data_IF_243455825526
#
_entry.id   IF_243455825526
#
_cell.length_a   1.000
_cell.length_b   1.000
_cell.length_c   1.000
_cell.angle_alpha   90.00
_cell.angle_beta   90.00
_cell.angle_gamma   90.00
#
_symmetry.space_group_name_H-M   'P 1'
#
loop_
_entity.id
_entity.type
_entity.pdbx_description
1 polymer ?
#
# COMPACT_ATOMS: atom_id res chain seq x y z
N UNK A 1 -35.89 52.21 25.08
CA UNK A 1 -36.00 51.32 24.70
C UNK A 1 -34.67 51.58 23.39
N UNK A 2 -33.83 51.85 23.95
CA UNK A 2 -32.65 52.07 22.17
C UNK A 2 -32.24 50.45 21.62
N UNK A 3 -32.83 50.49 20.42
CA UNK A 3 -32.25 49.90 19.55
C UNK A 3 -31.00 49.28 19.46
N UNK A 4 -29.99 48.37 19.10
CA UNK A 4 -29.06 48.04 19.00
C UNK A 4 -28.68 47.57 17.76
N UNK A 5 -27.95 48.55 16.44
CA UNK A 5 -27.80 47.57 15.70
C UNK A 5 -26.71 46.76 14.91
N UNK A 6 -27.07 45.42 15.22
CA UNK A 6 -25.68 44.68 14.81
C UNK A 6 -25.49 44.88 12.92
N UNK A 7 -24.30 44.85 13.22
CA UNK A 7 -23.33 45.32 11.47
C UNK A 7 -23.27 43.75 11.03
N UNK A 8 -23.89 43.31 9.82
CA UNK A 8 -23.57 41.89 9.41
C UNK A 8 -22.54 41.54 9.06
N UNK A 9 -21.28 42.43 9.47
CA UNK A 9 -19.84 42.00 9.24
C UNK A 9 -19.42 41.69 10.51
N UNK A 10 -19.63 41.14 11.16
CA UNK A 10 -18.60 40.54 12.52
C UNK A 10 -18.89 38.68 12.32
N UNK A 11 -20.01 38.20 11.99
CA UNK A 11 -20.01 36.97 12.03
C UNK A 11 -19.37 36.35 10.60
N UNK A 12 -18.52 37.21 9.83
CA UNK A 12 -18.03 36.23 8.87
C UNK A 12 -16.24 36.62 8.86
N UNK A 13 -16.17 37.32 9.67
CA UNK A 13 -14.65 36.89 10.26
C UNK A 13 -13.96 35.77 11.13
N UNK A 14 -15.20 35.23 11.83
CA UNK A 14 -15.41 34.28 12.36
C UNK A 14 -15.27 32.81 11.66
N UNK A 15 -16.09 33.16 10.29
CA UNK A 15 -16.11 32.11 9.53
C UNK A 15 -14.63 31.56 8.57
N UNK A 16 -13.74 32.13 8.56
CA UNK A 16 -12.83 32.30 8.00
C UNK A 16 -11.57 32.02 8.63
N UNK A 17 -11.92 31.80 10.12
CA UNK A 17 -11.00 31.39 10.91
C UNK A 17 -11.15 29.63 11.45
N UNK A 18 -12.18 29.07 10.76
CA UNK A 18 -11.58 27.43 10.17
C UNK A 18 -11.05 27.99 9.35
N UNK A 19 -9.69 27.48 9.12
CA UNK A 19 -8.99 27.21 8.67
C UNK A 19 -8.39 25.65 8.93
N UNK A 20 -8.97 24.70 8.27
CA UNK A 20 -8.97 23.46 7.97
C UNK A 20 -7.29 23.30 8.37
N UNK A 21 -7.29 23.22 9.79
CA UNK A 21 -6.29 22.36 10.68
C UNK A 21 -6.84 20.82 9.71
N UNK A 22 -6.86 19.65 8.89
CA UNK A 22 -6.65 19.04 8.07
C UNK A 22 -5.54 17.96 9.24
N UNK A 23 -6.22 17.38 10.25
CA UNK A 23 -4.89 16.63 11.01
C UNK A 23 -4.28 15.87 9.51
N UNK A 24 -2.83 16.37 9.07
CA UNK A 24 -2.08 14.85 8.83
C UNK A 24 -1.99 13.62 8.86
N UNK A 25 -2.86 12.89 7.92
CA UNK A 25 -3.26 11.72 8.55
C UNK A 25 -2.19 11.26 7.87
N UNK A 26 -1.12 10.56 8.86
CA UNK A 26 0.21 10.03 7.97
C UNK A 26 0.07 8.64 6.92
N UNK A 27 0.67 8.37 5.97
CA UNK A 27 1.01 7.51 5.29
C UNK A 27 1.60 6.10 6.27
N UNK A 28 1.00 5.26 6.73
CA UNK A 28 1.10 4.20 7.48
C UNK A 28 1.71 4.59 8.94
N UNK A 29 0.91 3.38 9.38
CA UNK A 29 0.58 3.47 10.81
C UNK A 29 0.40 1.97 11.49
N UNK A 30 1.04 1.00 10.78
CA UNK A 30 0.37 -0.13 10.90
C UNK A 30 1.24 -1.15 11.56
N UNK A 31 1.50 -0.63 12.60
CA UNK A 31 2.60 -1.68 13.90
C UNK A 31 2.37 -1.87 15.21
N UNK A 32 2.29 -2.55 15.91
CA UNK A 32 1.52 -2.82 17.25
C UNK A 32 2.28 -1.83 18.24
N UNK A 33 3.31 -1.11 17.94
CA UNK A 33 4.21 0.26 18.87
C UNK A 33 4.90 1.16 17.98
N UNK A 34 4.99 1.21 16.68
CA UNK A 34 5.92 2.16 15.71
C UNK A 34 6.78 3.17 16.50
N UNK A 35 7.53 2.28 17.25
CA UNK A 35 8.56 3.07 18.48
C UNK A 35 9.19 3.99 17.51
N UNK A 36 10.42 3.27 16.32
CA UNK A 36 11.22 3.89 15.84
C UNK A 36 10.72 4.77 14.80
N UNK A 37 9.45 5.03 14.07
CA UNK A 37 9.03 5.59 13.03
C UNK A 37 8.86 7.15 13.77
N UNK A 38 7.89 6.62 15.18
CA UNK A 38 7.79 7.79 16.81
C UNK A 38 8.54 8.79 16.93
N UNK A 39 9.84 7.75 17.26
CA UNK A 39 11.04 8.00 17.90
C UNK A 39 12.02 9.02 16.87
N UNK A 40 11.71 8.52 15.06
CA UNK A 40 12.00 9.15 13.75
C UNK A 40 11.53 10.56 13.89
N UNK A 41 10.19 10.52 14.23
CA UNK A 41 9.11 11.98 13.68
C UNK A 41 9.36 12.71 14.77
N UNK A 42 9.44 12.09 15.88
CA UNK A 42 9.88 13.24 16.82
C UNK A 42 11.08 13.88 16.57
N UNK A 43 12.16 13.63 16.68
CA UNK A 43 13.72 14.37 16.10
C UNK A 43 13.49 14.74 15.13
N UNK A 44 12.52 14.47 13.95
CA UNK A 44 12.41 15.35 12.17
C UNK A 44 11.27 15.10 12.35
N UNK A 45 10.43 16.61 12.80
CA UNK A 45 8.83 16.45 12.54
C UNK A 45 8.50 16.81 11.02
N UNK A 46 9.85 17.43 10.08
CA UNK A 46 9.68 17.68 8.69
C UNK A 46 9.40 16.17 7.73
N UNK A 47 10.19 15.71 8.49
CA UNK A 47 9.77 13.87 7.65
C UNK A 47 8.60 13.83 7.25
N UNK A 48 7.70 14.37 8.64
CA UNK A 48 6.17 13.57 8.78
C UNK A 48 5.57 13.33 7.35
N UNK A 49 4.86 12.40 6.77
CA UNK A 49 3.76 12.30 5.54
C UNK A 49 5.07 12.29 4.42
N UNK A 50 5.87 12.37 4.96
CA UNK A 50 6.92 12.40 3.27
C UNK A 50 7.31 10.98 3.26
N UNK A 51 8.55 11.29 2.03
CA UNK A 51 9.71 9.59 1.51
C UNK A 51 10.17 8.61 2.66
N UNK A 52 10.37 9.78 3.90
CA UNK A 52 10.86 9.51 4.81
C UNK A 52 10.60 8.93 6.36
N UNK A 53 8.90 8.76 5.81
CA UNK A 53 7.66 8.46 6.89
C UNK A 53 7.36 6.78 6.07
N UNK A 54 8.48 5.78 6.00
CA UNK A 54 8.26 4.47 6.34
C UNK A 54 8.82 3.64 6.49
N UNK A 55 8.65 2.27 6.27
CA UNK A 55 9.55 1.03 6.71
C UNK A 55 11.13 1.39 5.94
N UNK A 56 11.31 1.69 4.68
CA UNK A 56 12.50 2.29 4.08
C UNK A 56 13.30 2.66 4.53
N UNK A 57 13.12 3.50 5.56
CA UNK A 57 13.65 4.33 6.21
C UNK A 57 14.82 3.53 6.80
N UNK A 58 14.20 2.61 7.97
CA UNK A 58 15.00 1.83 8.84
C UNK A 58 15.25 0.24 7.84
N UNK A 59 14.65 -0.48 6.76
CA UNK A 59 14.36 -2.01 6.17
C UNK A 59 14.91 -1.58 4.93
N UNK A 60 15.43 -2.67 4.22
CA UNK A 60 15.42 -3.06 2.81
C UNK A 60 14.53 -4.22 1.97
N UNK A 61 14.35 -3.93 1.57
CA UNK A 61 13.60 -5.14 0.64
C UNK A 61 14.97 -6.23 0.31
N UNK A 62 14.49 -7.99 -0.14
CA UNK A 62 15.25 -8.46 -0.16
C UNK A 62 15.08 -9.93 -1.07
N UNK A 63 15.56 -10.47 -1.73
CA UNK A 63 15.63 -11.44 -2.27
C UNK A 63 14.83 -13.28 -1.59
N UNK A 64 14.04 -14.10 -1.48
CA UNK A 64 13.53 -15.28 -1.45
C UNK A 64 13.17 -16.18 -2.28
N UNK A 65 13.31 -17.04 -2.47
CA UNK A 65 12.72 -18.15 -3.40
C UNK A 65 13.04 -17.69 -4.80
N UNK A 66 14.02 -16.73 -5.30
CA UNK A 66 14.07 -16.22 -6.53
C UNK A 66 13.25 -15.10 -6.85
N UNK A 67 12.56 -14.70 -5.77
CA UNK A 67 11.68 -13.46 -6.37
C UNK A 67 12.39 -12.57 -5.04
N UNK A 68 12.18 -11.27 -5.64
CA UNK A 68 12.43 -9.99 -5.21
C UNK A 68 11.14 -9.50 -4.02
N UNK A 69 11.33 -9.39 -2.77
CA UNK A 69 10.22 -8.95 -1.98
C UNK A 69 10.80 -7.22 -1.75
N UNK A 70 9.82 -6.46 -1.32
CA UNK A 70 9.87 -5.10 -0.52
C UNK A 70 10.15 -5.37 0.77
N UNK A 71 10.18 -4.21 1.32
CA UNK A 71 10.71 -4.05 2.78
C UNK A 71 9.66 -4.76 3.72
N UNK A 72 8.09 -4.52 3.17
CA UNK A 72 7.01 -5.22 4.14
C UNK A 72 7.06 -6.70 4.28
N UNK A 73 6.96 -7.72 2.37
CA UNK A 73 6.93 -8.35 2.15
C UNK A 73 8.27 -9.37 2.52
N UNK A 74 9.80 -8.57 2.52
CA UNK A 74 10.78 -9.35 3.07
C UNK A 74 10.48 -9.56 4.57
N UNK A 75 10.37 -8.94 5.25
CA UNK A 75 10.38 -8.09 6.51
C UNK A 75 9.13 -9.83 7.18
N UNK A 76 8.28 -9.88 6.73
CA UNK A 76 6.98 -10.89 7.28
C UNK A 76 7.96 -11.84 6.28
N UNK A 77 7.99 -12.17 5.31
CA UNK A 77 8.77 -13.65 4.85
C UNK A 77 9.96 -13.95 5.85
N UNK A 78 11.10 -13.14 6.53
CA UNK A 78 11.78 -13.51 7.42
C UNK A 78 11.12 -13.97 8.71
N UNK A 79 10.36 -13.32 9.28
CA UNK A 79 9.70 -13.48 10.73
C UNK A 79 8.55 -13.98 11.01
N UNK A 80 7.78 -13.51 9.96
CA UNK A 80 6.27 -13.83 10.00
C UNK A 80 5.26 -12.69 10.50
N UNK A 81 4.37 -12.67 10.52
CA UNK A 81 3.01 -11.77 10.79
C UNK A 81 2.76 -11.62 12.27
N UNK A 82 3.49 -12.43 13.37
CA UNK A 82 3.21 -12.45 14.35
C UNK A 82 4.10 -11.51 15.40
N UNK A 83 4.22 -10.80 15.82
CA UNK A 83 5.15 -10.51 17.04
C UNK A 83 4.91 -11.49 18.15
N UNK A 84 6.07 -11.67 19.38
CA UNK A 84 7.25 -10.64 19.23
C UNK A 84 7.93 -11.72 17.67
N UNK A 85 9.07 -10.85 17.30
CA UNK A 85 9.69 -11.54 15.97
C UNK A 85 11.06 -12.07 17.17
N UNK A 86 11.39 -12.98 16.92
CA UNK A 86 13.03 -13.57 17.63
C UNK A 86 13.95 -12.52 17.77
N UNK A 87 14.32 -11.98 18.94
CA UNK A 87 15.24 -11.78 19.42
C UNK A 87 16.71 -11.91 18.55
N UNK A 88 17.82 -10.95 18.17
CA UNK A 88 18.79 -11.28 17.59
C UNK A 88 18.76 -11.17 16.23
N UNK A 89 17.03 -11.29 15.37
CA UNK A 89 16.90 -11.64 13.97
C UNK A 89 16.73 -10.13 13.18
N UNK A 90 16.20 -8.98 13.59
CA UNK A 90 16.05 -7.98 13.37
C UNK A 90 17.00 -7.29 12.14
N UNK A 91 18.22 -7.61 12.24
CA UNK A 91 19.42 -7.16 11.27
C UNK A 91 19.07 -7.58 9.80
N UNK A 92 18.76 -8.86 9.65
CA UNK A 92 18.61 -9.48 8.51
C UNK A 92 17.88 -8.64 7.31
N UNK A 93 16.91 -7.74 8.10
CA UNK A 93 16.55 -6.72 6.99
C UNK A 93 16.23 -5.30 6.98
N UNK A 94 17.57 -4.90 8.13
CA UNK A 94 17.50 -3.52 8.05
C UNK A 94 18.64 -3.23 6.93
N UNK A 95 18.26 -2.29 6.21
CA UNK A 95 19.27 -0.63 5.85
C UNK A 95 20.48 -0.73 6.73
N UNK A 96 21.37 0.08 6.21
CA UNK A 96 22.62 0.85 6.95
C UNK A 96 22.10 1.92 7.85
N UNK A 97 21.11 2.52 7.70
CA UNK A 97 21.02 3.47 8.21
C UNK A 97 20.31 2.73 9.73
N UNK A 98 19.42 1.89 9.39
CA UNK A 98 18.46 1.13 10.48
C UNK A 98 19.35 0.67 11.00
N UNK A 99 20.26 -0.69 10.91
CA UNK A 99 21.86 -0.93 11.58
C UNK A 99 22.80 -0.16 12.47
N UNK A 100 22.78 0.96 11.68
CA UNK A 100 23.24 2.36 12.64
C UNK A 100 22.75 2.73 13.69
N UNK A 101 21.43 2.85 13.62
CA UNK A 101 20.51 3.18 14.59
C UNK A 101 20.15 1.94 15.53
N UNK A 102 19.95 0.86 15.54
CA UNK A 102 19.98 -0.56 15.99
C UNK A 102 21.49 -0.52 16.84
N UNK A 103 22.15 -0.49 15.94
CA UNK A 103 23.99 -0.60 17.14
C UNK A 103 24.08 1.01 17.75
N UNK A 104 23.77 2.09 17.59
CA UNK A 104 23.50 3.68 18.50
C UNK A 104 22.53 3.01 19.59
N UNK A 105 21.79 2.04 20.08
CA UNK A 105 21.26 2.05 20.85
C UNK A 105 19.78 2.42 20.52
N UNK A 106 19.01 2.55 19.31
CA UNK A 106 17.53 2.77 19.03
C UNK A 106 16.49 3.37 19.60
N UNK A 107 17.59 4.85 20.14
CA UNK A 107 16.61 5.71 20.73
C UNK A 107 16.80 7.19 19.97
N UNK A 108 16.37 8.49 20.50
CA UNK A 108 16.63 9.90 20.20
C UNK A 108 18.12 10.59 20.16
N UNK A 109 18.64 9.76 21.22
CA UNK A 109 19.91 10.16 21.08
C UNK A 109 20.84 9.11 19.99
N UNK A 110 20.37 8.09 19.85
CA UNK A 110 20.97 7.28 18.71
C UNK A 110 21.12 7.94 17.45
N UNK A 111 19.42 8.95 17.09
CA UNK A 111 19.63 9.60 15.60
C UNK A 111 20.62 10.62 15.94
N UNK A 112 20.70 11.14 17.23
CA UNK A 112 21.79 12.40 17.09
C UNK A 112 23.31 11.68 17.09
N UNK A 113 23.43 10.74 17.68
CA UNK A 113 25.07 9.44 17.16
C UNK A 113 25.40 9.35 16.04
N UNK A 114 23.76 9.30 15.25
CA UNK A 114 24.43 8.47 13.39
C UNK A 114 24.20 9.49 12.81
N UNK A 115 24.27 11.19 13.09
CA UNK A 115 23.14 11.78 12.17
C UNK A 115 24.62 12.69 11.12
N UNK A 116 26.01 12.35 11.69
CA UNK A 116 27.07 12.63 11.26
C UNK A 116 28.03 11.41 10.34
N UNK A 117 27.48 10.24 10.34
CA UNK A 117 27.90 9.06 9.37
C UNK A 117 27.22 9.16 8.10
N UNK A 118 28.15 8.44 7.25
CA UNK A 118 27.37 7.86 6.19
C UNK A 118 27.29 6.62 5.73
N UNK A 119 26.01 6.34 6.15
CA UNK A 119 25.11 4.64 6.91
C UNK A 119 25.65 3.97 5.07
N UNK A 120 25.52 4.45 4.29
CA UNK A 120 25.52 3.51 3.17
C UNK A 120 26.49 3.91 1.85
N UNK A 121 27.31 5.00 2.20
CA UNK A 121 28.49 5.25 1.62
C UNK A 121 28.67 5.70 0.13
N UNK A 122 27.26 6.83 -0.27
CA UNK A 122 26.62 7.15 -0.88
C UNK A 122 27.47 8.60 -1.26
N UNK A 123 28.63 9.26 0.24
CA UNK A 123 28.94 10.87 0.14
C UNK A 123 28.30 11.98 0.81
N UNK A 124 26.77 11.36 1.20
CA UNK A 124 26.44 12.39 2.20
C UNK A 124 26.02 12.13 3.89
N UNK A 125 26.40 12.38 4.45
CA UNK A 125 25.55 12.40 5.98
C UNK A 125 24.18 11.81 5.90
N UNK A 126 23.86 10.73 6.98
CA UNK A 126 22.38 10.83 7.17
C UNK A 126 21.71 12.19 7.30
N UNK A 127 22.27 13.04 8.11
CA UNK A 127 21.43 14.76 8.30
C UNK A 127 21.22 15.03 6.96
N UNK A 128 22.06 15.14 6.35
CA UNK A 128 22.00 16.15 4.96
C UNK A 128 21.08 15.09 4.26
N UNK A 129 21.03 14.19 4.42
CA UNK A 129 20.19 13.24 3.57
C UNK A 129 18.53 13.14 3.86
N UNK A 130 18.60 13.03 5.17
CA UNK A 130 17.01 13.20 5.91
C UNK A 130 16.71 14.99 6.12
N UNK A 131 17.75 15.49 5.77
CA UNK A 131 17.25 17.16 5.28
C UNK A 131 16.81 17.35 3.79
N UNK A 132 17.09 16.88 3.06
CA UNK A 132 16.97 17.13 1.87
C UNK A 132 15.98 15.46 1.55
N UNK A 133 15.18 15.22 2.20
CA UNK A 133 13.93 14.25 2.30
C UNK A 133 14.49 12.71 1.59
N UNK A 134 15.71 12.43 2.01
CA UNK A 134 16.38 11.21 0.68
C UNK A 134 16.62 10.31 1.43
N UNK A 135 16.62 8.56 1.25
CA UNK A 135 16.80 7.56 2.64
C UNK A 135 18.09 7.50 2.80
N UNK A 136 18.79 7.72 4.43
CA UNK A 136 19.97 7.52 4.61
C UNK A 136 20.52 6.04 4.36
N UNK A 137 19.91 5.13 4.10
CA UNK A 137 20.32 3.95 3.97
C UNK A 137 20.28 3.25 2.48
N UNK A 138 20.07 3.91 1.56
CA UNK A 138 19.88 3.76 0.25
C UNK A 138 20.53 4.53 -0.70
N UNK A 139 21.83 4.20 -0.51
CA UNK A 139 23.23 4.84 -1.99
C UNK A 139 22.16 5.17 -3.43
N UNK A 140 20.95 4.61 -3.10
CA UNK A 140 20.72 5.55 -4.71
C UNK A 140 19.58 6.09 -4.66
N UNK A 141 19.27 6.73 -3.51
CA UNK A 141 18.60 7.97 -3.22
C UNK A 141 19.63 8.78 -2.12
N UNK A 142 20.09 9.74 -3.14
CA UNK A 142 21.09 11.02 -2.11
C UNK A 142 20.56 12.25 -2.05
N UNK A 143 20.82 13.25 -1.93
CA UNK A 143 20.47 14.30 -2.11
C UNK A 143 20.70 15.49 -3.63
N UNK A 144 21.52 14.59 -4.19
CA UNK A 144 21.92 14.43 -5.71
C UNK A 144 20.94 13.73 -6.69
N UNK A 145 20.14 12.83 -5.71
CA UNK A 145 19.49 11.96 -6.55
C UNK A 145 18.54 12.81 -7.96
N UNK A 146 18.42 12.60 -9.30
CA UNK A 146 17.00 13.02 -10.05
C UNK A 146 15.58 12.15 -9.02
N UNK A 147 14.86 12.67 -9.21
CA UNK A 147 13.55 12.03 -8.72
C UNK A 147 13.23 10.92 -9.83
N UNK A 148 12.32 9.98 -9.68
CA UNK A 148 12.03 9.29 -10.58
C UNK A 148 11.17 9.48 -12.26
N UNK A 149 10.98 9.61 -12.97
CA UNK A 149 10.34 9.48 -13.98
C UNK A 149 8.83 9.05 -13.37
N UNK A 150 7.74 9.76 -13.95
CA UNK A 150 6.57 9.61 -13.14
C UNK A 150 5.44 10.06 -14.25
N UNK A 151 4.55 9.34 -14.32
CA UNK A 151 2.97 9.66 -15.31
C UNK A 151 1.75 9.56 -14.02
N UNK A 152 1.21 10.87 -13.97
CA UNK A 152 -0.08 10.94 -13.62
C UNK A 152 -1.23 10.58 -14.12
N UNK A 153 -2.18 9.29 -13.72
CA UNK A 153 -3.06 9.15 -14.21
C UNK A 153 -4.61 9.66 -13.69
N UNK A 154 -5.30 10.49 -14.12
CA UNK A 154 -6.15 11.13 -13.80
C UNK A 154 -7.74 9.90 -13.73
N UNK A 155 -8.22 10.13 -13.24
CA UNK A 155 -10.51 9.21 -14.16
C UNK A 155 -10.07 9.18 -15.36
N UNK A 156 -10.07 9.92 -15.88
CA UNK A 156 -10.53 10.40 -17.61
C UNK A 156 -9.01 10.15 -18.09
N UNK A 157 -8.08 9.84 -18.24
CA UNK A 157 -6.90 9.38 -18.75
C UNK A 157 -7.10 7.58 -18.30
N UNK A 158 -7.65 6.88 -17.02
CA UNK A 158 -7.98 5.42 -16.85
C UNK A 158 -9.06 4.94 -17.59
N UNK A 159 -9.84 6.28 -17.90
CA UNK A 159 -11.12 5.96 -18.91
C UNK A 159 -11.08 5.63 -20.35
N UNK A 160 -9.60 6.00 -20.53
CA UNK A 160 -9.65 5.93 -22.16
C UNK A 160 -8.72 4.46 -22.15
N UNK A 161 -7.98 3.87 -21.13
CA UNK A 161 -7.41 2.69 -21.52
C UNK A 161 -8.42 1.44 -21.97
N UNK A 162 -8.37 0.57 -22.15
CA UNK A 162 -9.20 -0.77 -22.51
C UNK A 162 -9.73 -1.18 -21.34
N UNK A 163 -10.86 -1.10 -21.08
CA UNK A 163 -11.82 -1.36 -19.66
C UNK A 163 -12.15 -3.00 -19.98
N UNK A 164 -11.58 -4.05 -18.55
CA UNK A 164 -11.72 -5.02 -18.38
C UNK A 164 -12.44 -5.53 -16.97
N UNK A 165 -13.61 -6.76 -17.07
CA UNK A 165 -14.27 -6.81 -16.17
C UNK A 165 -14.15 -8.09 -15.81
N UNK A 166 -14.13 -8.50 -14.43
CA UNK A 166 -13.63 -9.62 -13.57
C UNK A 166 -14.64 -10.25 -12.64
N UNK A 167 -15.29 -11.61 -12.82
CA UNK A 167 -16.27 -11.74 -11.40
C UNK A 167 -14.91 -12.91 -11.12
N UNK A 168 -15.28 -12.91 -9.61
CA UNK A 168 -13.87 -13.91 -8.71
C UNK A 168 -14.14 -14.31 -7.72
N UNK A 169 -13.42 -15.08 -6.99
CA UNK A 169 -13.53 -15.29 -5.01
C UNK A 169 -12.46 -14.32 -4.81
N UNK A 170 -12.66 -13.81 -3.94
CA UNK A 170 -11.59 -13.19 -2.91
C UNK A 170 -11.41 -13.86 -1.37
N UNK A 171 -10.16 -14.94 -1.41
CA UNK A 171 -10.13 -15.20 -0.43
C UNK A 171 -9.74 -14.15 1.23
N UNK A 172 -10.42 -14.12 2.17
CA UNK A 172 -10.00 -13.25 3.07
C UNK A 172 -9.10 -13.52 4.25
N UNK A 173 -8.04 -13.25 5.17
CA UNK A 173 -8.35 -13.56 6.23
C UNK A 173 -8.84 -13.24 7.51
N UNK A 174 -9.13 -11.97 7.31
CA UNK A 174 -10.64 -11.32 8.09
C UNK A 174 -11.74 -10.82 7.87
N UNK A 175 -12.39 -10.43 6.71
CA UNK A 175 -12.96 -10.15 6.47
C UNK A 175 -14.10 -11.22 6.03
N UNK A 176 -13.55 -12.55 6.12
CA UNK A 176 -15.15 -13.12 5.17
C UNK A 176 -14.54 -13.28 3.87
N UNK A 177 -14.55 -14.33 3.24
CA UNK A 177 -14.54 -14.69 1.72
C UNK A 177 -15.77 -14.54 0.85
N UNK A 178 -15.45 -13.79 -0.31
CA UNK A 178 -16.80 -13.31 -0.92
C UNK A 178 -16.59 -13.24 -2.63
N UNK A 179 -17.62 -13.45 -3.24
CA UNK A 179 -17.21 -13.22 -4.90
C UNK A 179 -17.82 -11.76 -4.76
N UNK A 180 -16.73 -11.44 -6.01
CA UNK A 180 -17.24 -9.83 -6.61
C UNK A 180 -16.86 -9.64 -7.94
N UNK A 181 -17.69 -8.85 -8.62
CA UNK A 181 -16.78 -8.30 -10.22
C UNK A 181 -16.33 -6.81 -10.17
N UNK A 182 -15.08 -7.11 -10.13
CA UNK A 182 -14.19 -6.17 -10.43
C UNK A 182 -14.34 -5.83 -11.92
N UNK A 183 -14.24 -4.38 -12.14
CA UNK A 183 -14.24 -3.25 -13.29
C UNK A 183 -13.16 -2.55 -13.05
N UNK A 184 -11.53 -2.35 -14.33
CA UNK A 184 -11.24 -1.92 -14.10
C UNK A 184 -10.00 -1.34 -15.31
N UNK A 185 -8.96 -1.18 -14.94
CA UNK A 185 -8.00 -1.52 -16.39
C UNK A 185 -7.07 -2.76 -15.99
N UNK A 186 -6.30 -3.36 -17.20
CA UNK A 186 -5.60 -4.21 -16.55
C UNK A 186 -3.83 -4.03 -16.40
N UNK A 187 -2.95 -4.18 -15.37
CA UNK A 187 -2.05 -3.90 -15.09
C UNK A 187 -1.15 -3.69 -15.89
N UNK A 188 -1.05 -4.91 -16.22
CA UNK A 188 -0.32 -4.70 -18.12
C UNK A 188 -0.30 -3.39 -19.08
N UNK A 189 -1.28 -3.34 -19.51
CA UNK A 189 -2.12 -2.11 -20.18
C UNK A 189 -1.84 -0.84 -19.44
N UNK A 190 -1.34 -0.77 -18.37
CA UNK A 190 -1.54 0.49 -17.80
C UNK A 190 -0.27 0.91 -17.95
N UNK A 191 0.64 -0.46 -17.61
CA UNK A 191 2.39 0.05 -17.61
C UNK A 191 2.79 -0.01 -19.25
N UNK A 192 2.82 -0.45 -19.71
CA UNK A 192 2.73 -0.14 -20.90
C UNK A 192 2.31 1.39 -22.03
N UNK A 193 0.74 1.64 -21.48
CA UNK A 193 0.55 3.07 -21.31
C UNK A 193 1.85 3.88 -20.91
N UNK A 194 2.12 3.82 -19.40
CA UNK A 194 3.02 4.73 -18.80
C UNK A 194 4.65 4.59 -19.75
N UNK A 195 4.73 3.78 -21.03
CA UNK A 195 5.80 3.65 -21.08
C UNK A 195 7.09 2.84 -20.67
N UNK A 196 6.54 1.76 -19.65
CA UNK A 196 7.29 0.76 -18.92
C UNK A 196 8.73 0.49 -19.84
N UNK A 197 9.67 0.40 -19.54
CA UNK A 197 11.33 -0.21 -20.15
C UNK A 197 11.30 -1.54 -20.11
N UNK A 198 12.41 -1.61 -20.85
CA UNK A 198 12.96 -3.34 -21.47
C UNK A 198 13.32 -3.74 -19.90
N UNK A 199 13.82 -2.73 -19.23
CA UNK A 199 15.10 -3.12 -17.84
C UNK A 199 14.24 -3.24 -16.68
N UNK A 200 12.88 -2.93 -16.58
CA UNK A 200 12.17 -3.48 -16.04
C UNK A 200 11.79 -5.06 -15.55
N UNK A 201 11.90 -5.28 -14.45
CA UNK A 201 11.74 -6.59 -14.08
C UNK A 201 10.62 -7.35 -13.21
N UNK A 202 10.21 -6.21 -11.99
CA UNK A 202 8.65 -6.37 -11.08
C UNK A 202 8.32 -4.61 -10.81
N UNK A 203 7.27 -4.70 -10.09
CA UNK A 203 6.45 -3.86 -9.59
C UNK A 203 6.11 -3.41 -8.11
N UNK A 204 6.27 -2.56 -7.21
CA UNK A 204 5.63 -2.34 -6.20
C UNK A 204 4.55 -1.75 -6.08
N UNK A 205 3.64 -1.82 -5.22
CA UNK A 205 1.97 -1.22 -5.34
C UNK A 205 1.69 -0.66 -4.12
N UNK A 206 1.84 0.38 -3.87
CA UNK A 206 2.09 1.05 -2.46
C UNK A 206 -0.13 1.67 -2.29
N UNK A 207 -0.55 1.22 -1.34
CA UNK A 207 -1.59 1.70 -0.66
C UNK A 207 -1.24 3.47 -0.04
N UNK A 208 -2.60 4.01 0.18
CA UNK A 208 -2.49 5.53 0.62
C UNK A 208 -2.06 5.57 2.05
N UNK A 209 -2.00 4.35 2.90
CA UNK A 209 -1.72 4.77 3.99
C UNK A 209 -0.09 3.52 4.07
N UNK A 210 0.24 3.41 2.85
CA UNK A 210 1.95 3.00 3.14
C UNK A 210 2.21 1.65 2.89
N UNK A 211 1.06 1.27 3.32
CA UNK A 211 0.92 -0.76 2.46
C UNK A 211 1.69 -0.91 1.54
N UNK A 212 2.10 -1.68 1.04
CA UNK A 212 2.86 -2.12 -0.18
C UNK A 212 3.24 -3.84 -0.24
N UNK A 213 2.89 -4.21 -1.68
CA UNK A 213 3.24 -5.62 -1.99
C UNK A 213 4.30 -5.50 -3.79
N UNK A 214 5.41 -6.06 -3.79
CA UNK A 214 5.66 -6.66 -4.76
C UNK A 214 5.00 -7.44 -5.65
N UNK A 215 4.86 -7.75 -7.11
CA UNK A 215 4.74 -8.36 -8.21
C UNK A 215 5.57 -8.21 -9.32
N UNK A 216 6.08 -9.97 -9.67
CA UNK A 216 7.09 -9.67 -11.20
C UNK A 216 6.04 -9.46 -12.26
N UNK A 217 6.91 -8.80 -13.41
CA UNK A 217 6.40 -8.58 -14.07
C UNK A 217 5.82 -10.06 -15.31
N UNK A 218 6.24 -10.91 -14.89
CA UNK A 218 6.36 -12.60 -15.76
C UNK A 218 4.79 -12.86 -15.15
N UNK A 219 4.13 -12.38 -13.58
CA UNK A 219 3.02 -12.48 -13.20
C UNK A 219 1.87 -11.42 -13.89
N UNK A 220 2.34 -10.54 -13.50
CA UNK A 220 1.67 -9.15 -14.17
C UNK A 220 1.27 -9.32 -15.89
N UNK A 221 1.65 -9.96 -16.63
CA UNK A 221 1.57 -10.36 -18.23
C UNK A 221 0.98 -11.53 -18.40
N UNK A 222 0.57 -12.64 -17.53
CA UNK A 222 0.00 -13.78 -17.38
C UNK A 222 -1.85 -13.15 -17.58
N UNK A 223 -2.09 -14.19 -18.35
CA UNK A 223 -3.48 -14.61 -18.26
C UNK A 223 -4.24 -16.04 -17.18
N UNK A 224 -4.90 -15.96 -16.25
CA UNK A 224 -5.18 -16.76 -15.15
C UNK A 224 -6.28 -17.75 -15.54
N UNK A 225 -6.27 -19.06 -15.13
CA UNK A 225 -7.76 -19.45 -15.61
C UNK A 225 -8.69 -19.09 -14.32
N UNK A 226 -10.28 -19.26 -14.77
CA UNK A 226 -10.86 -19.05 -13.70
C UNK A 226 -11.44 -20.15 -12.27
N UNK A 227 -11.54 -20.00 -11.40
CA UNK A 227 -11.97 -21.05 -9.98
C UNK A 227 -13.51 -21.41 -10.53
N UNK A 228 -13.79 -22.25 -9.86
CA UNK A 228 -15.27 -22.73 -9.59
C UNK A 228 -16.38 -21.36 -9.11
N UNK A 229 -17.45 -21.62 -8.87
CA UNK A 229 -18.38 -20.99 -8.19
C UNK A 229 -18.43 -21.72 -6.82
N UNK A 230 -18.45 -21.24 -5.56
CA UNK A 230 -18.58 -21.69 -4.49
C UNK A 230 -19.83 -21.06 -3.91
N UNK A 231 -20.99 -21.75 -3.86
CA UNK A 231 -22.62 -21.23 -3.47
C UNK A 231 -23.08 -22.31 -2.26
N UNK A 232 -22.53 -23.47 -1.62
CA UNK A 232 -22.63 -24.34 -0.49
C UNK A 232 -22.06 -23.79 0.80
N UNK A 233 -21.28 -22.36 1.15
CA UNK A 233 -20.75 -22.25 2.09
C UNK A 233 -21.73 -20.76 2.59
N UNK A 234 -22.32 -20.94 4.02
CA UNK A 234 -23.53 -19.88 4.24
C UNK A 234 -23.01 -18.80 4.32
N UNK A 235 -21.19 -18.62 5.13
CA UNK A 235 -20.68 -17.39 5.06
C UNK A 235 -19.96 -16.75 4.10
N UNK A 236 -19.53 -17.64 2.62
CA UNK A 236 -18.92 -16.20 1.59
C UNK A 236 -20.21 -15.29 0.99
N UNK A 237 -19.83 -14.50 0.84
CA UNK A 237 -21.04 -13.01 0.32
C UNK A 237 -21.07 -13.33 -1.17
N UNK A 238 -21.87 -12.82 -1.57
CA UNK A 238 -21.78 -12.90 -3.47
C UNK A 238 -22.78 -11.43 -3.99
N UNK A 239 -22.90 -10.79 -4.96
CA UNK A 239 -23.38 -9.78 -5.64
C UNK A 239 -24.67 -10.16 -5.23
N UNK A 240 -26.25 -9.73 -5.53
CA UNK A 240 -27.78 -10.61 -5.78
C UNK A 240 -28.05 -10.59 -7.20
N UNK A 241 -27.20 -10.84 -8.06
CA UNK A 241 -27.66 -10.48 -9.34
C UNK A 241 -26.91 -12.24 -9.97
N UNK A 242 -26.32 -13.08 -9.09
CA UNK A 242 -25.42 -14.08 -9.40
C UNK A 242 -26.24 -15.10 -9.90
N UNK A 243 -25.71 -15.85 -11.00
CA UNK A 243 -26.62 -16.86 -11.51
C UNK A 243 -26.27 -18.28 -11.98
N UNK A 244 -25.23 -17.98 -11.26
CA UNK A 244 -23.97 -19.44 -10.90
C UNK A 244 -24.82 -20.65 -10.00
N UNK A 245 -24.25 -21.60 -10.32
CA UNK A 245 -24.37 -23.04 -9.55
C UNK A 245 -23.31 -22.98 -8.71
N UNK A 246 -23.63 -24.01 -7.22
CA UNK A 246 -22.12 -24.78 -6.88
C UNK A 246 -22.02 -25.57 -7.70
N UNK A 247 -20.35 -25.49 -7.47
CA UNK A 247 -18.97 -26.32 -8.35
C UNK A 247 -19.18 -25.52 -9.53
N UNK A 248 -20.31 -24.76 -10.51
CA UNK A 248 -19.92 -24.81 -11.69
C UNK A 248 -18.39 -23.97 -11.87
N UNK A 249 -18.14 -24.06 -13.13
CA UNK A 249 -17.07 -24.06 -13.62
C UNK A 249 -17.12 -21.86 -14.08
N UNK A 250 -16.10 -21.14 -13.47
CA UNK A 250 -16.45 -19.62 -14.34
C UNK A 250 -15.41 -19.59 -15.92
N UNK A 251 -16.47 -18.84 -16.20
CA UNK A 251 -15.63 -18.92 -17.41
C UNK A 251 -14.83 -18.01 -17.83
N UNK A 252 -14.13 -17.74 -18.67
CA UNK A 252 -13.22 -16.23 -19.05
C UNK A 252 -11.73 -16.63 -18.41
N UNK A 253 -10.84 -15.35 -18.24
CA UNK A 253 -9.46 -15.40 -17.76
C UNK A 253 -9.56 -14.18 -16.40
N UNK A 254 -8.71 -14.42 -15.72
CA UNK A 254 -8.24 -13.50 -14.71
C UNK A 254 -7.06 -12.83 -15.42
N UNK A 255 -6.97 -11.30 -14.96
CA UNK A 255 -5.24 -10.64 -14.74
C UNK A 255 -5.47 -9.99 -13.54
N UNK A 256 -4.67 -9.41 -13.61
CA UNK A 256 -4.24 -8.11 -12.89
C UNK A 256 -4.77 -7.02 -12.82
N UNK A 257 -5.90 -6.17 -12.06
CA UNK A 257 -6.65 -5.11 -12.76
C UNK A 257 -6.19 -4.26 -11.52
N UNK A 258 -6.04 -2.99 -12.27
CA UNK A 258 -6.24 -1.48 -11.26
C UNK A 258 -7.82 -1.56 -11.06
N UNK A 259 -8.73 -1.74 -10.36
CA UNK A 259 -10.17 -1.61 -10.68
C UNK A 259 -10.36 -0.42 -9.95
N UNK A 260 -11.31 0.23 -10.40
CA UNK A 260 -11.90 1.70 -10.22
C UNK A 260 -13.56 1.41 -9.69
N UNK A 261 -14.54 0.02 -10.20
CA UNK A 261 -15.44 -0.21 -10.19
C UNK A 261 -15.74 -1.43 -9.28
N UNK A 262 -16.69 -1.52 -8.14
CA UNK A 262 -17.23 -3.43 -7.89
C UNK A 262 -18.66 -3.36 -7.75
N UNK A 263 -18.99 -4.29 -8.37
CA UNK A 263 -20.20 -4.73 -8.74
C UNK A 263 -20.93 -3.65 -9.55
N UNK A 264 -20.46 -2.94 -10.47
CA UNK A 264 -20.92 -2.07 -11.04
C UNK A 264 -21.07 -0.68 -10.21
N UNK A 265 -20.93 -0.54 -9.15
CA UNK A 265 -20.90 0.82 -8.77
C UNK A 265 -18.91 1.40 -8.25
N UNK A 266 -18.92 2.71 -8.49
CA UNK A 266 -17.52 3.15 -7.97
C UNK A 266 -17.08 2.51 -6.73
N UNK A 267 -15.96 2.37 -6.84
CA UNK A 267 -15.11 1.84 -5.02
C UNK A 267 -15.29 3.07 -4.25
N UNK A 268 -15.72 2.56 -3.07
CA UNK A 268 -15.84 3.29 -1.42
C UNK A 268 -14.58 3.89 -1.85
N UNK A 269 -14.69 5.31 -1.54
CA UNK A 269 -13.29 6.36 -1.33
C UNK A 269 -12.39 5.71 0.20
N UNK A 270 -11.33 5.74 -0.15
CA UNK A 270 -10.79 5.34 1.04
C UNK A 270 -10.30 6.47 2.16
N UNK A 271 -10.65 6.25 3.21
CA UNK A 271 -10.48 6.80 4.40
C UNK A 271 -9.41 6.23 5.92
N UNK A 272 -8.79 7.28 6.77
CA UNK A 272 -8.11 6.22 7.77
C UNK A 272 -8.99 7.05 8.77
N UNK A 273 -9.20 5.84 9.76
CA UNK A 273 -10.27 6.19 10.63
C UNK A 273 -9.55 5.76 12.21
N UNK A 274 -10.19 6.97 13.33
CA UNK A 274 -9.47 6.32 14.69
C UNK A 274 -10.68 5.18 15.28
N UNK A 275 -9.94 4.35 15.70
CA UNK A 275 -10.37 3.47 16.42
C UNK A 275 -11.08 2.21 15.69
N UNK A 276 -11.56 1.12 16.49
CA UNK A 276 -12.09 0.06 15.68
C UNK A 276 -11.29 -1.55 15.79
N UNK A 277 -10.00 -1.11 15.96
CA UNK A 277 -9.01 -2.69 16.19
C UNK A 277 -9.16 -2.70 17.83
N UNK A 278 -9.25 -3.75 18.26
CA UNK A 278 -8.99 -4.57 19.62
C UNK A 278 -7.86 -3.59 20.39
N UNK A 279 -8.72 -2.39 21.21
CA UNK A 279 -8.67 -1.95 22.88
C UNK A 279 -7.26 -0.84 22.27
N UNK A 280 -7.20 -0.32 21.84
CA UNK A 280 -6.33 1.11 21.86
C UNK A 280 -5.85 1.59 20.54
N UNK A 281 -6.30 2.71 20.42
CA UNK A 281 -5.95 4.24 19.20
C UNK A 281 -5.50 4.15 18.20
N UNK A 282 -5.68 2.60 17.25
CA UNK A 282 -5.06 1.94 16.30
C UNK A 282 -6.08 3.17 15.13
N UNK A 283 -5.14 3.48 13.99
CA UNK A 283 -5.93 4.32 12.63
C UNK A 283 -6.17 2.57 11.96
N UNK A 284 -7.39 2.97 11.08
CA UNK A 284 -7.11 1.42 10.50
C UNK A 284 -7.80 2.01 9.13
N UNK A 285 -7.88 2.04 7.77
CA UNK A 285 -8.69 2.01 6.53
C UNK A 285 -9.71 1.56 6.41
N UNK A 286 -10.43 2.64 5.80
CA UNK A 286 -12.04 2.31 5.04
C UNK A 286 -11.94 2.58 4.09
N UNK A 287 -13.28 1.68 3.14
CA UNK A 287 -13.03 2.07 2.43
C UNK A 287 -12.06 1.33 1.32
N UNK A 288 -12.16 1.52 -0.08
CA UNK A 288 -10.99 0.65 -0.90
C UNK A 288 -10.80 1.60 -1.75
N UNK A 289 -11.38 2.54 -2.38
CA UNK A 289 -11.00 3.29 -3.25
C UNK A 289 -9.91 4.49 -3.17
N UNK A 290 -10.18 5.42 -4.56
CA UNK A 290 -10.86 5.48 -5.78
C UNK A 290 -9.87 4.32 -6.76
N UNK A 291 -9.29 3.94 -5.93
CA UNK A 291 -8.61 2.35 -6.99
C UNK A 291 -8.40 1.29 -5.80
N UNK A 292 -8.67 0.04 -6.34
CA UNK A 292 -7.78 -1.00 -5.91
C UNK A 292 -7.16 -1.86 -7.11
N UNK A 293 -6.03 -2.36 -6.69
CA UNK A 293 -4.68 -3.05 -7.17
C UNK A 293 -5.61 -4.77 -6.88
N UNK A 294 -6.12 -5.59 -8.23
CA UNK A 294 -6.99 -6.84 -7.77
C UNK A 294 -5.49 -7.46 -8.49
N UNK A 295 -5.51 -8.66 -7.72
CA UNK A 295 -4.88 -10.01 -7.79
C UNK A 295 -5.60 -11.13 -8.26
N UNK A 296 -5.37 -11.63 -9.23
CA UNK A 296 -6.09 -13.48 -9.69
C UNK A 296 -6.25 -14.34 -8.58
N UNK A 297 -7.20 -14.77 -8.53
CA UNK A 297 -7.06 -16.13 -7.53
C UNK A 297 -6.65 -17.12 -8.75
N UNK A 298 -5.39 -17.64 -8.45
CA UNK A 298 -4.77 -18.50 -9.19
C UNK A 298 -4.99 -19.96 -9.05
N UNK A 299 -5.40 -20.35 -7.68
CA UNK A 299 -6.18 -21.68 -7.15
C UNK A 299 -7.28 -21.45 -6.29
N UNK A 300 -8.27 -22.41 -6.68
CA UNK A 300 -9.49 -22.54 -5.30
C UNK A 300 -9.01 -22.90 -4.53
N UNK A 301 -8.94 -22.14 -3.40
CA UNK A 301 -8.60 -22.84 -2.10
C UNK A 301 -10.17 -23.08 -1.23
N UNK A 302 -10.24 -24.19 -0.51
CA UNK A 302 -11.09 -24.52 0.70
C UNK A 302 -11.64 -23.15 0.93
N UNK A 303 -12.76 -22.51 0.97
CA UNK A 303 -12.62 -21.10 2.17
C UNK A 303 -13.15 -21.56 3.68
N UNK A 304 -12.60 -21.05 4.48
CA UNK A 304 -12.11 -20.99 5.62
C UNK A 304 -12.87 -20.48 6.77
N UNK A 305 -13.27 -20.04 7.50
CA UNK A 305 -14.07 -19.22 8.48
C UNK A 305 -12.99 -17.53 8.56
N UNK A 306 -13.95 -16.95 9.00
CA UNK A 306 -13.43 -15.47 9.14
C UNK A 306 -12.24 -15.37 10.35
N UNK A 307 -11.02 -15.11 10.38
CA UNK A 307 -10.22 -14.84 12.09
C UNK A 307 -11.58 -14.41 13.11
N UNK A 308 -11.98 -13.14 12.85
CA UNK A 308 -13.50 -12.25 13.63
C UNK A 308 -14.89 -13.07 13.22
N UNK A 309 -14.91 -14.00 12.87
CA UNK A 309 -16.23 -14.44 12.69
C UNK A 309 -16.00 -15.48 14.62
N UNK A 310 -17.77 -15.22 14.74
CA UNK A 310 -18.04 -15.70 16.18
C UNK A 310 -17.99 -17.48 16.36
N UNK A 311 -17.68 -17.99 15.12
CA UNK A 311 -18.06 -19.70 14.92
C UNK A 311 -16.49 -19.71 14.32
N UNK A 312 -15.65 -19.40 14.15
CA UNK A 312 -14.68 -19.03 13.64
C UNK A 312 -14.21 -20.69 13.81
N UNK A 313 -14.59 -21.09 15.16
CA UNK A 313 -13.85 -22.76 15.35
C UNK A 313 -14.89 -23.90 15.21
N UNK A 314 -16.14 -23.42 14.44
CA UNK A 314 -17.11 -24.46 13.66
C UNK A 314 -16.51 -26.07 13.31
N UNK A 315 -16.87 -26.79 13.85
CA UNK A 315 -15.99 -28.23 13.07
C UNK A 315 -16.03 -28.60 11.80
N UNK A 316 -17.02 -28.43 11.21
CA UNK A 316 -17.11 -28.34 9.17
C UNK A 316 -16.19 -27.49 8.42
N UNK A 317 -15.31 -25.98 9.40
CA UNK A 317 -14.82 -25.29 8.38
C UNK A 317 -13.67 -24.27 9.58
N UNK A 318 -13.35 -24.71 9.95
CA UNK A 318 -12.72 -23.46 11.27
C UNK A 318 -11.87 -22.28 10.63
N UNK A 319 -11.68 -21.43 10.81
CA UNK A 319 -10.23 -20.66 10.76
C UNK A 319 -9.03 -21.14 11.02
N UNK A 320 -8.26 -21.46 9.35
CA UNK A 320 -7.32 -21.71 9.17
C UNK A 320 -5.73 -20.71 9.26
N UNK A 321 -5.20 -20.72 10.50
CA UNK A 321 -3.91 -19.74 10.06
C UNK A 321 -3.00 -20.41 9.16
N UNK A 322 -2.74 -21.15 8.84
CA UNK A 322 -1.32 -21.84 8.39
C UNK A 322 -2.42 -22.07 7.00
N UNK A 323 -3.16 -21.88 6.85
CA UNK A 323 -3.91 -22.09 4.89
C UNK A 323 -2.70 -20.88 3.89
N UNK A 324 -2.03 -22.00 3.26
CA UNK A 324 -1.04 -21.32 2.35
C UNK A 324 -1.52 -19.86 1.86
N UNK A 325 -0.41 -19.52 1.46
CA UNK A 325 -0.33 -17.89 1.05
C UNK A 325 -1.91 -17.37 -0.07
N UNK A 326 -2.58 -18.20 -0.64
CA UNK A 326 -2.81 -18.14 -1.75
C UNK A 326 -4.55 -17.28 -1.19
N UNK A 327 -4.71 -16.52 -0.23
CA UNK A 327 -5.49 -15.60 0.16
C UNK A 327 -5.23 -14.12 -0.82
N UNK A 328 -5.70 -14.45 -2.20
CA UNK A 328 -5.68 -13.42 -3.36
C UNK A 328 -6.21 -12.08 -2.63
N UNK A 329 -7.35 -12.00 -1.74
CA UNK A 329 -7.70 -10.77 -1.14
C UNK A 329 -6.19 -9.95 -0.51
N UNK A 330 -5.25 -10.66 0.12
CA UNK A 330 -4.34 -10.07 0.98
C UNK A 330 -3.10 -9.06 -0.49
N UNK A 331 -3.44 -9.67 -1.47
CA UNK A 331 -2.56 -9.33 -2.44
C UNK A 331 -3.56 -8.50 -3.06
N UNK A 332 -4.77 -8.52 -3.25
CA UNK A 332 -5.71 -7.11 -3.36
C UNK A 332 -5.77 -5.66 -2.88
N UNK A 333 -4.29 -5.07 -3.20
CA UNK A 333 -4.19 -3.63 -1.94
C UNK A 333 -5.78 -2.55 -2.57
N UNK A 334 -6.13 -2.43 -1.42
CA UNK A 334 -7.36 -1.07 -1.29
C UNK A 334 -6.57 0.35 -1.14
N UNK A 335 -7.29 1.01 -1.77
CA UNK A 335 -6.53 2.41 -1.73
C UNK A 335 -5.49 2.77 -2.10
N UNK A 336 -5.14 1.97 -4.02
CA UNK A 336 -4.17 1.95 -4.36
C UNK A 336 -3.54 3.60 -5.08
N UNK A 337 -2.33 4.13 -4.25
CA UNK A 337 -2.20 5.58 -5.08
C UNK A 337 -0.42 5.85 -6.06
N UNK A 338 0.23 4.57 -5.36
CA UNK A 338 1.19 4.42 -6.50
C UNK A 338 1.41 3.18 -7.20
N UNK A 339 2.26 2.95 -8.27
CA UNK A 339 3.24 1.82 -8.40
C UNK A 339 4.21 2.33 -9.06
N UNK A 340 5.25 1.73 -8.67
CA UNK A 340 6.54 1.42 -8.74
C UNK A 340 6.73 0.43 -9.82
N UNK A 341 7.95 1.04 -10.86
CA UNK A 341 8.43 0.07 -11.79
C UNK A 341 9.47 -0.30 -11.29
N UNK A 342 10.32 -1.35 -11.29
CA UNK A 342 11.73 -1.67 -10.82
C UNK A 342 12.72 -2.22 -11.88
N UNK A 343 13.43 -2.25 -11.70
CA UNK A 343 15.00 -2.90 -12.26
C UNK A 343 15.77 -3.90 -11.70
N UNK A 344 16.51 -4.64 -12.08
CA UNK A 344 17.11 -5.77 -11.37
C UNK A 344 18.39 -4.78 -10.45
N UNK A 345 18.74 -3.95 -10.70
CA UNK A 345 19.62 -2.77 -10.67
C UNK A 345 19.02 -1.81 -9.42
N UNK A 346 17.94 -1.76 -9.53
CA UNK A 346 17.17 -0.32 -8.43
C UNK A 346 15.91 -0.80 -8.66
N UNK A 347 15.67 -1.35 -7.14
CA UNK A 347 14.30 -1.58 -6.44
C UNK A 347 13.42 -0.66 -5.60
N UNK A 348 13.90 0.48 -5.43
CA UNK A 348 13.51 1.83 -4.67
C UNK A 348 14.06 2.81 -5.39
N UNK A 349 12.97 2.58 -6.40
CA UNK A 349 12.93 4.04 -7.24
C UNK A 349 12.39 5.25 -6.47
N UNK A 350 12.04 6.34 -6.38
CA UNK A 350 11.97 7.14 -5.11
C UNK A 350 11.67 8.72 -6.11
N UNK A 351 10.01 8.54 -5.51
CA UNK A 351 9.07 9.67 -6.03
C UNK A 351 8.23 9.89 -4.68
N UNK A 352 8.33 11.34 -4.17
CA UNK A 352 7.70 11.72 -2.87
C UNK A 352 6.61 12.05 -3.03
N UNK A 353 5.55 10.68 -2.89
CA UNK A 353 4.31 10.14 -3.49
C UNK A 353 3.55 10.24 -1.72
N UNK A 354 4.43 10.16 -0.93
CA UNK A 354 3.94 10.21 0.49
C UNK A 354 2.84 11.15 0.84
N UNK A 355 3.51 12.72 0.66
CA UNK A 355 3.10 13.86 1.00
C UNK A 355 1.92 14.32 0.39
N UNK A 356 1.62 13.68 -0.80
CA UNK A 356 0.56 13.08 -1.91
C UNK A 356 -0.56 12.54 -1.82
N UNK A 357 -0.61 11.45 -1.10
CA UNK A 357 -1.18 10.28 -0.85
C UNK A 357 -2.81 10.59 -0.77
N UNK A 358 -2.53 11.01 0.30
CA UNK A 358 -4.42 11.32 0.42
C UNK A 358 -5.02 12.40 -0.70
N UNK A 359 -4.01 13.38 -1.08
CA UNK A 359 -4.34 13.78 -2.17
C UNK A 359 -4.96 13.33 -3.76
N UNK A 360 -4.24 12.62 -3.75
CA UNK A 360 -3.81 11.75 -4.71
C UNK A 360 -5.15 10.45 -4.83
N UNK A 361 -6.07 10.25 -3.58
CA UNK A 361 -7.06 9.66 -3.45
C UNK A 361 -8.36 10.80 -3.15
N UNK A 362 -8.51 11.60 -2.95
CA UNK A 362 -9.69 12.80 -2.86
C UNK A 362 -9.56 12.97 -4.79
N UNK A 363 -8.77 13.42 -5.57
CA UNK A 363 -8.58 13.56 -7.01
C UNK A 363 -8.81 12.85 -7.85
N UNK A 364 -8.41 11.45 -7.16
CA UNK A 364 -8.97 10.21 -8.05
C UNK A 364 -8.04 9.75 -8.80
N UNK A 365 -6.29 10.25 -8.37
CA UNK A 365 -5.60 9.89 -9.28
C UNK A 365 -4.35 8.85 -8.54
N UNK A 366 -3.68 8.40 -10.17
CA UNK A 366 -2.60 7.52 -9.34
C UNK A 366 -1.39 7.93 -9.99
N UNK A 367 -0.55 7.50 -9.25
CA UNK A 367 0.87 8.04 -10.04
C UNK A 367 1.98 6.11 -10.22
N UNK A 368 2.23 6.13 -11.52
CA UNK A 368 2.94 5.51 -11.93
C UNK A 368 4.10 5.98 -12.35
N UNK A 369 5.82 5.09 -11.55
CA UNK A 369 6.65 5.90 -11.61
C UNK A 369 7.62 4.83 -11.86
N UNK A 370 9.17 5.02 -11.85
CA UNK A 370 10.72 4.68 -11.98
C UNK A 370 11.02 4.48 -13.62
N UNK A 371 10.97 3.12 -13.89
CA UNK A 371 11.55 2.81 -15.26
C UNK A 371 10.84 2.58 -16.26
N UNK A 372 10.27 3.58 -16.58
CA UNK A 372 9.65 4.32 -17.94
C UNK A 372 9.75 5.49 -18.55
N UNK A 373 9.37 5.56 -19.77
CA UNK A 373 9.76 6.88 -20.56
C UNK A 373 8.52 7.05 -21.73
N UNK A 374 8.01 8.47 -22.07
CA UNK A 374 9.05 9.91 -21.46
C UNK A 374 8.48 10.13 -19.99
N UNK A 375 8.84 10.90 -19.74
CA UNK A 375 8.45 11.32 -18.05
C UNK A 375 7.78 12.23 -17.96
N UNK A 376 5.98 12.07 -17.56
CA UNK A 376 5.06 13.53 -17.44
C UNK A 376 5.75 14.23 -16.40
N UNK A 377 5.44 15.28 -16.36
CA UNK A 377 5.55 16.58 -15.05
C UNK A 377 5.29 15.90 -13.84
N UNK A 378 5.67 15.80 -12.63
CA UNK A 378 5.16 15.47 -11.14
C UNK A 378 4.72 16.66 -10.54
N UNK A 379 5.36 18.09 -11.55
CA UNK A 379 4.58 18.68 -10.55
C UNK A 379 3.18 19.21 -10.62
#
# INVERSE_FOLDING_TARGET
>A
MKRIYYSPIFPLVLILLVLLSFPALAAYRAHQNDRDTSTFLQAYPQARDGKLDNCYLCHTGGEKEAKYLDACDYCHAVFGYKAPHPEGSLEKTLNPFGLAYLTAGRNAEALARIAGLDADGDGFTNAQEIAAGSLPGDKNDSPDAKEAPAVIYTRDKLARLPRTSQFMALDTAKAGDYFATYTGVKIWDLLQDAGILDTATDITVYSADGYSRNFSLKEIKEAYAQGTFLARYPWIKYPSDVSYHDGQQLPGKLYYLLAYERDGYPLLEGRMKTGGGNGGGNYHMSGEGPYRFIAPSTRPVVPDRSAWSIDRDDPSYPYNPERPVLKNADYCIKTTVAIQVNTANNKVYHLNWPERAWKLVEEGELVVYGAIAPPGNWQ
#
